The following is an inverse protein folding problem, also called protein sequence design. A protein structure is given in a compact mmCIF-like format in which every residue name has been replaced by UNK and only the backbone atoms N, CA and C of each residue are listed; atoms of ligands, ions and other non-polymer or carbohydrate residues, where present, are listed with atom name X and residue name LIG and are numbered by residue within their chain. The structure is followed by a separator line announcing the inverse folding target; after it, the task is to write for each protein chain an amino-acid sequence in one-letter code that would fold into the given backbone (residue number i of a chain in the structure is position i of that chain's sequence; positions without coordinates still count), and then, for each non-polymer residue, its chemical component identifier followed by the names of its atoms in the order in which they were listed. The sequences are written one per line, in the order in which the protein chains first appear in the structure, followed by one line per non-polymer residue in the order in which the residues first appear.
data_IF_737821095103
#
_entry.id   IF_737821095103
#
_cell.length_a   1.000
_cell.length_b   1.000
_cell.length_c   1.000
_cell.angle_alpha   90.00
_cell.angle_beta   90.00
_cell.angle_gamma   90.00
#
_symmetry.space_group_name_H-M   'P 1'
#
loop_
_entity.id
_entity.type
_entity.pdbx_description
1 polymer ?
#
# COMPACT_ATOMS: atom_id res chain seq x y z
N UNK A 1 -11.74 -11.50 14.82
CA UNK A 1 -12.66 -10.05 14.34
C UNK A 1 -13.77 -10.98 13.79
N UNK A 2 -14.82 -10.49 14.29
CA UNK A 2 -16.02 -10.84 13.08
C UNK A 2 -14.91 -10.86 11.92
N UNK A 3 -16.29 -11.45 11.11
CA UNK A 3 -15.62 -11.39 9.40
C UNK A 3 -16.96 -10.29 9.05
N UNK A 4 -16.40 -9.53 7.91
CA UNK A 4 -17.41 -8.65 7.31
C UNK A 4 -18.20 -9.11 6.09
N UNK A 5 -19.22 -9.08 5.81
CA UNK A 5 -19.92 -9.27 4.60
C UNK A 5 -19.72 -8.16 3.33
N UNK A 6 -19.03 -8.42 2.01
CA UNK A 6 -18.63 -7.39 1.18
C UNK A 6 -20.12 -7.04 0.51
N UNK A 7 -20.39 -6.46 0.51
CA UNK A 7 -21.07 -5.70 -0.63
C UNK A 7 -21.23 -5.53 -1.83
N UNK A 8 -21.91 -5.66 -2.72
CA UNK A 8 -21.54 -5.61 -3.97
C UNK A 8 -20.96 -4.28 -4.86
N UNK A 9 -21.22 -3.20 -3.80
CA UNK A 9 -20.68 -2.00 -4.33
C UNK A 9 -18.87 -1.89 -4.14
N UNK A 10 -18.28 -2.82 -3.59
CA UNK A 10 -16.86 -2.76 -3.00
C UNK A 10 -16.61 -1.71 -1.78
N UNK A 11 -17.61 -0.73 -1.28
CA UNK A 11 -17.51 0.26 -0.71
C UNK A 11 -17.91 0.11 0.84
N UNK A 12 -18.99 -0.30 0.64
CA UNK A 12 -19.92 -1.04 1.83
C UNK A 12 -19.77 -2.11 2.65
N UNK A 13 -19.74 -2.93 3.63
CA UNK A 13 -19.59 -3.70 4.42
C UNK A 13 -20.63 -3.82 5.10
N UNK A 14 -21.19 -5.13 5.67
CA UNK A 14 -22.27 -5.77 6.86
C UNK A 14 -21.17 -6.34 7.49
N UNK A 15 -21.98 -6.80 9.15
CA UNK A 15 -21.61 -7.78 9.92
C UNK A 15 -22.00 -9.36 9.12
N UNK A 16 -21.02 -10.24 9.71
CA UNK A 16 -21.18 -11.53 9.26
C UNK A 16 -22.65 -12.22 8.88
N UNK A 17 -23.74 -11.82 9.80
CA UNK A 17 -24.94 -12.09 10.04
C UNK A 17 -25.54 -11.15 9.07
N UNK A 18 -25.68 -10.17 8.42
CA UNK A 18 -26.48 -9.43 7.48
C UNK A 18 -26.13 -9.31 6.20
N UNK A 19 -27.56 -9.35 5.43
CA UNK A 19 -27.78 -9.20 4.68
C UNK A 19 -27.57 -7.94 3.70
N UNK A 20 -26.47 -7.11 2.67
CA UNK A 20 -26.60 -5.91 1.93
C UNK A 20 -27.99 -5.55 1.33
N UNK A 21 -28.85 -4.86 1.29
CA UNK A 21 -29.57 -4.06 0.43
C UNK A 21 -29.61 -2.96 0.16
N UNK A 22 -30.32 -2.09 -0.82
CA UNK A 22 -29.63 -1.24 -1.73
C UNK A 22 -30.86 -0.66 -0.42
N UNK A 23 -30.51 0.84 -0.68
CA UNK A 23 -31.91 1.87 0.38
C UNK A 23 -32.09 2.97 -0.98
N UNK A 24 -33.34 3.79 -0.85
CA UNK A 24 -33.89 4.68 -1.46
C UNK A 24 -33.27 6.15 -2.02
N UNK A 25 -31.82 5.71 -1.40
CA UNK A 25 -30.67 6.77 -1.71
C UNK A 25 -30.07 6.25 -2.58
N UNK A 26 -30.14 4.84 -3.11
CA UNK A 26 -28.92 4.18 -4.07
C UNK A 26 -27.71 3.58 -3.22
N UNK A 27 -27.66 4.33 -1.70
CA UNK A 27 -26.61 3.83 -0.72
C UNK A 27 -27.04 2.21 -0.07
N UNK A 28 -25.94 1.76 0.60
CA UNK A 28 -26.10 0.55 0.54
C UNK A 28 -26.32 0.15 2.57
N UNK A 29 -27.39 -0.63 2.93
CA UNK A 29 -28.17 -0.61 3.99
C UNK A 29 -27.77 -2.44 4.52
N UNK A 30 -27.77 -2.89 5.91
CA UNK A 30 -27.47 -3.78 6.08
C UNK A 30 -28.79 -4.68 6.50
N UNK A 31 -29.17 -5.50 6.11
CA UNK A 31 -30.30 -5.76 6.99
C UNK A 31 -30.12 -7.09 8.45
N UNK A 32 -30.16 -7.07 9.39
CA UNK A 32 -29.73 -8.16 10.50
C UNK A 32 -30.23 -9.43 10.78
N UNK A 33 -30.02 -9.92 9.63
CA UNK A 33 -30.35 -11.19 9.19
C UNK A 33 -29.86 -12.15 7.99
N UNK A 34 -29.33 -13.25 8.01
CA UNK A 34 -28.54 -13.42 7.16
C UNK A 34 -29.87 -14.20 5.63
N UNK A 35 -29.24 -14.05 4.44
CA UNK A 35 -30.20 -14.38 3.47
C UNK A 35 -31.46 -13.54 3.34
N UNK A 36 -31.24 -11.99 3.59
CA UNK A 36 -32.69 -11.22 3.33
C UNK A 36 -33.57 -11.04 1.83
N UNK A 37 -34.50 -11.25 2.32
CA UNK A 37 -35.34 -10.48 0.88
C UNK A 37 -35.62 -9.43 1.42
N UNK A 38 -34.77 -8.28 0.38
CA UNK A 38 -34.96 -6.89 0.45
C UNK A 38 -36.62 -6.72 -0.10
N UNK A 39 -36.91 -5.93 0.58
CA UNK A 39 -38.32 -5.22 0.04
C UNK A 39 -38.30 -3.91 -0.70
N UNK A 40 -39.28 -4.25 -1.47
CA UNK A 40 -39.31 -2.89 -3.02
C UNK A 40 -39.04 -1.66 -1.97
N UNK A 41 -39.73 -0.94 -1.07
CA UNK A 41 -39.43 0.28 -0.21
C UNK A 41 -37.86 0.68 0.14
N UNK A 42 -36.98 -0.54 -0.24
CA UNK A 42 -36.10 -0.08 -0.11
C UNK A 42 -35.42 0.29 1.49
N UNK A 43 -36.26 0.12 2.26
CA UNK A 43 -36.12 0.55 4.12
C UNK A 43 -36.14 -0.73 4.89
N UNK A 44 -36.78 -1.61 4.58
CA UNK A 44 -37.34 -3.38 5.10
C UNK A 44 -36.50 -4.04 4.57
N UNK A 45 -36.81 -5.42 5.17
CA UNK A 45 -36.50 -6.52 4.96
C UNK A 45 -36.98 -7.77 5.56
N UNK A 46 -36.88 -9.02 4.86
CA UNK A 46 -37.80 -10.16 5.32
C UNK A 46 -36.69 -11.55 5.34
N UNK A 47 -37.08 -12.31 6.24
CA UNK A 47 -35.99 -13.85 6.05
C UNK A 47 -36.39 -14.10 4.83
N UNK A 48 -35.68 -15.09 4.71
CA UNK A 48 -35.20 -15.80 3.18
C UNK A 48 -36.58 -16.44 3.07
N UNK A 49 -37.35 -17.05 2.19
CA UNK A 49 -38.87 -17.70 1.51
C UNK A 49 -39.98 -16.55 2.10
N UNK A 50 -39.60 -15.42 2.63
CA UNK A 50 -41.08 -15.07 2.99
C UNK A 50 -41.13 -13.99 2.25
N UNK A 51 -42.38 -13.20 1.95
CA UNK A 51 -43.10 -12.04 1.06
C UNK A 51 -43.41 -10.86 1.80
N UNK A 52 -42.58 -9.95 1.48
CA UNK A 52 -43.31 -8.74 2.44
C UNK A 52 -44.53 -8.10 1.95
N UNK A 53 -45.21 -7.78 3.13
CA UNK A 53 -46.46 -7.17 2.90
C UNK A 53 -46.53 -5.82 3.66
N UNK A 54 -46.04 -4.80 2.44
CA UNK A 54 -45.68 -3.95 3.44
C UNK A 54 -47.36 -2.37 3.80
N UNK A 55 -47.99 -2.86 3.63
CA UNK A 55 -49.89 -2.85 3.73
C UNK A 55 -49.66 -3.01 5.24
N UNK A 56 -49.48 -4.34 5.74
CA UNK A 56 -49.72 -4.90 7.06
C UNK A 56 -48.32 -5.00 7.83
N UNK A 57 -47.47 -4.44 7.44
CA UNK A 57 -46.23 -4.52 8.16
C UNK A 57 -45.18 -5.80 8.59
N UNK A 58 -45.66 -6.70 7.64
CA UNK A 58 -45.04 -8.04 8.31
C UNK A 58 -44.41 -9.00 6.65
N UNK A 59 -43.57 -9.44 6.99
CA UNK A 59 -43.00 -10.89 6.23
C UNK A 59 -44.00 -11.96 6.29
N UNK A 60 -45.15 -12.58 4.80
CA UNK A 60 -46.29 -13.17 5.14
C UNK A 60 -45.31 -14.47 4.11
N UNK A 61 -45.47 -15.77 5.03
CA UNK A 61 -44.65 -17.34 4.46
C UNK A 61 -45.67 -18.05 3.60
N UNK A 62 -45.54 -17.70 2.24
CA UNK A 62 -46.15 -18.95 1.31
C UNK A 62 -46.82 -20.29 1.81
N UNK A 63 -46.27 -20.81 3.19
CA UNK A 63 -46.99 -22.04 3.33
C UNK A 63 -47.45 -21.75 5.06
N UNK A 64 -47.77 -20.47 5.01
CA UNK A 64 -48.92 -20.18 6.07
C UNK A 64 -48.74 -19.97 7.80
N UNK A 65 -47.49 -20.47 8.44
CA UNK A 65 -46.74 -21.01 9.30
C UNK A 65 -46.34 -19.93 10.08
N UNK A 66 -45.77 -18.70 9.82
CA UNK A 66 -44.97 -17.49 10.12
C UNK A 66 -45.11 -16.55 9.53
N UNK A 67 -46.12 -15.84 9.72
CA UNK A 67 -46.04 -14.09 9.61
C UNK A 67 -45.09 -13.59 10.91
N UNK A 68 -43.94 -12.90 10.56
CA UNK A 68 -43.16 -12.05 11.25
C UNK A 68 -42.66 -10.36 10.66
N UNK A 69 -42.49 -9.43 11.96
CA UNK A 69 -42.40 -8.02 11.68
C UNK A 69 -41.55 -7.82 10.45
N UNK A 70 -41.42 -6.67 9.69
CA UNK A 70 -40.48 -6.44 8.43
C UNK A 70 -39.47 -5.89 9.52
N UNK A 71 -38.09 -6.61 9.43
CA UNK A 71 -36.91 -5.87 9.60
C UNK A 71 -36.55 -4.83 9.29
N UNK A 72 -35.97 -3.27 9.69
CA UNK A 72 -35.18 -2.80 9.39
C UNK A 72 -34.01 -2.49 8.99
N UNK A 73 -33.32 -2.29 8.00
CA UNK A 73 -31.76 -2.13 7.64
C UNK A 73 -31.47 -1.22 7.82
N UNK A 74 -30.35 -0.79 8.29
CA UNK A 74 -29.07 -0.33 9.20
C UNK A 74 -28.10 -0.03 8.62
N UNK A 75 -27.76 1.69 8.35
CA UNK A 75 -26.86 2.07 7.21
C UNK A 75 -25.65 1.03 7.10
N UNK A 76 -24.81 0.62 6.02
CA UNK A 76 -23.82 -0.11 6.03
C UNK A 76 -22.87 0.34 6.26
N UNK A 77 -21.17 -0.31 6.45
CA UNK A 77 -20.44 0.36 7.00
C UNK A 77 -19.55 0.56 6.08
N UNK A 78 -18.96 2.02 6.17
CA UNK A 78 -17.90 2.33 5.11
C UNK A 78 -16.73 1.51 4.78
N UNK A 79 -16.01 0.42 3.91
CA UNK A 79 -15.02 -0.03 4.44
C UNK A 79 -14.08 1.19 4.30
N UNK A 80 -13.15 1.06 6.11
CA UNK A 80 -11.87 1.30 5.75
C UNK A 80 -10.88 1.39 4.59
N UNK A 81 -10.33 1.67 4.12
CA UNK A 81 -8.94 1.34 3.68
C UNK A 81 -7.99 0.91 4.34
N UNK A 82 -7.36 -0.62 3.79
CA UNK A 82 -6.90 -1.34 4.88
C UNK A 82 -5.33 -0.22 5.38
N UNK A 83 -5.17 -0.25 7.22
CA UNK A 83 -3.81 0.58 7.02
C UNK A 83 -2.96 0.12 6.39
N UNK A 84 -2.34 1.28 6.09
CA UNK A 84 -0.83 1.32 5.82
C UNK A 84 0.02 0.04 6.82
N UNK A 85 0.29 -0.83 6.67
CA UNK A 85 1.19 -1.52 6.94
C UNK A 85 2.23 -1.23 6.88
N UNK A 86 2.40 -0.58 8.21
CA UNK A 86 3.56 -0.41 8.99
C UNK A 86 4.72 -1.80 9.04
N UNK A 87 5.27 -1.78 7.76
CA UNK A 87 6.72 -2.39 8.17
C UNK A 87 7.78 -1.97 9.31
N UNK A 88 7.53 -3.12 10.10
CA UNK A 88 8.91 -3.13 11.39
C UNK A 88 10.10 -3.11 10.54
N UNK A 89 10.46 -1.91 11.33
CA UNK A 89 12.25 -2.29 10.32
C UNK A 89 12.91 -2.39 11.32
N UNK A 90 14.18 -2.84 10.86
CA UNK A 90 15.44 -3.05 12.39
C UNK A 90 16.21 -1.58 11.69
N UNK A 91 16.71 -0.33 12.60
CA UNK A 91 17.32 0.75 12.71
C UNK A 91 18.73 -0.19 12.88
N UNK A 92 19.60 0.57 11.68
CA UNK A 92 20.94 0.05 11.06
C UNK A 92 21.60 1.13 12.74
N UNK A 93 22.61 0.36 12.82
CA UNK A 93 24.04 1.41 13.89
C UNK A 93 24.38 3.19 13.56
N UNK A 94 23.78 3.10 12.24
CA UNK A 94 23.71 4.70 12.27
C UNK A 94 22.88 5.51 12.58
N UNK A 95 21.12 4.61 12.83
CA UNK A 95 20.56 5.51 13.17
C UNK A 95 19.79 6.40 11.82
N UNK A 96 20.10 6.14 10.92
CA UNK A 96 19.58 6.46 9.64
C UNK A 96 19.38 5.60 8.55
N UNK A 97 20.22 4.26 8.59
CA UNK A 97 19.05 3.12 7.60
C UNK A 97 18.47 2.31 8.54
N UNK A 98 17.64 1.92 7.67
CA UNK A 98 16.29 0.83 8.36
C UNK A 98 16.56 -0.28 7.39
N UNK A 99 16.20 -1.61 7.47
CA UNK A 99 16.02 -2.42 6.94
C UNK A 99 14.31 -3.43 7.34
N UNK A 100 14.54 -3.98 6.34
CA UNK A 100 12.62 -5.02 6.79
C UNK A 100 13.41 -5.73 7.77
N UNK A 101 11.96 -6.21 8.41
CA UNK A 101 11.84 -7.26 9.37
C UNK A 101 12.90 -8.48 9.24
N UNK A 102 13.99 -9.17 10.07
CA UNK A 102 14.79 -10.02 9.55
C UNK A 102 16.08 -10.13 8.86
N UNK A 103 16.00 -8.80 8.11
CA UNK A 103 17.21 -8.38 7.20
C UNK A 103 18.36 -8.36 8.19
N UNK A 104 19.57 -8.21 8.18
CA UNK A 104 20.92 -7.65 8.91
C UNK A 104 21.19 -7.10 8.20
N UNK A 105 21.59 -5.99 8.89
CA UNK A 105 22.59 -4.50 8.83
C UNK A 105 24.02 -4.46 8.33
N UNK A 106 24.16 -4.63 7.43
CA UNK A 106 25.35 -4.82 6.89
C UNK A 106 26.39 -3.30 6.18
N UNK A 107 27.52 -3.17 7.04
CA UNK A 107 28.04 -1.80 6.34
C UNK A 107 28.99 -1.92 4.70
N UNK A 108 28.86 -1.72 4.19
CA UNK A 108 29.13 -0.82 2.91
C UNK A 108 30.17 -0.03 2.96
N UNK A 109 30.14 1.03 3.81
CA UNK A 109 31.23 1.85 3.58
C UNK A 109 31.08 2.21 5.23
N UNK A 110 31.78 3.64 5.36
CA UNK A 110 32.20 4.10 6.87
C UNK A 110 30.87 4.73 7.10
N UNK A 111 30.06 5.36 6.61
CA UNK A 111 28.62 6.20 6.48
C UNK A 111 27.71 5.75 5.63
N UNK A 112 27.91 4.54 5.54
CA UNK A 112 26.70 3.71 4.23
C UNK A 112 26.29 2.39 4.94
N UNK A 113 24.92 1.89 5.47
CA UNK A 113 24.36 0.38 5.76
C UNK A 113 23.87 -0.16 4.54
N UNK A 114 23.27 -1.54 4.15
CA UNK A 114 22.77 -2.07 2.98
C UNK A 114 22.00 -3.38 4.13
N UNK A 115 21.09 -3.91 3.55
CA UNK A 115 20.43 -4.37 4.14
C UNK A 115 20.40 -5.96 3.58
N UNK A 116 20.83 -7.31 4.37
CA UNK A 116 21.27 -8.57 3.68
C UNK A 116 20.01 -9.31 4.32
N UNK A 117 19.08 -9.90 3.25
CA UNK A 117 17.71 -10.98 3.48
C UNK A 117 18.09 -11.86 4.42
N UNK A 118 19.46 -12.18 4.31
CA UNK A 118 19.61 -13.42 5.35
C UNK A 118 19.79 -12.81 7.24
N UNK A 119 19.01 -13.51 8.10
CA UNK A 119 18.84 -13.58 9.43
C UNK A 119 20.28 -13.72 9.73
N UNK A 120 20.67 -12.75 10.58
CA UNK A 120 22.20 -13.05 11.16
C UNK A 120 23.25 -13.17 10.32
N UNK A 121 23.73 -12.24 9.26
CA UNK A 121 23.89 -12.32 8.39
C UNK A 121 25.42 -12.20 8.42
N UNK A 122 26.85 -12.64 8.12
CA UNK A 122 28.24 -12.48 8.15
C UNK A 122 28.48 -11.34 6.51
N UNK A 123 28.51 -10.23 7.05
CA UNK A 123 28.53 -9.36 6.08
C UNK A 123 30.13 -9.58 5.70
N UNK A 124 30.26 -9.38 4.57
CA UNK A 124 31.97 -9.96 3.62
C UNK A 124 32.50 -8.21 3.72
N UNK A 125 33.82 -8.34 3.47
CA UNK A 125 34.48 -6.95 3.60
C UNK A 125 34.63 -6.42 2.22
N UNK A 126 34.04 -7.16 0.94
CA UNK A 126 33.46 -6.18 0.10
C UNK A 126 32.79 -5.03 0.32
N UNK A 127 31.59 -5.14 0.83
CA UNK A 127 31.10 -4.06 1.40
C UNK A 127 29.31 -4.52 -0.10
N UNK A 128 29.85 -5.99 -0.44
CA UNK A 128 28.76 -6.51 -1.38
C UNK A 128 28.20 -7.54 -1.14
N UNK A 129 28.75 -7.99 -0.73
CA UNK A 129 28.40 -9.85 -0.21
C UNK A 129 28.20 -9.80 1.05
N UNK A 130 27.07 -10.73 1.47
CA UNK A 130 26.87 -11.38 3.06
C UNK A 130 26.71 -13.14 2.48
N UNK A 131 27.04 -13.45 3.61
CA UNK A 131 26.86 -15.01 4.10
C UNK A 131 26.07 -15.53 4.54
N UNK A 132 25.55 -16.49 5.26
CA UNK A 132 24.98 -17.09 6.12
C UNK A 132 25.55 -17.24 7.64
N UNK A 133 24.32 -17.24 8.47
CA UNK A 133 25.78 -17.67 10.13
C UNK A 133 26.40 -18.78 9.94
N UNK A 134 27.75 -18.26 10.03
CA UNK A 134 28.41 -19.57 10.41
C UNK A 134 29.36 -20.03 8.96
N UNK A 135 29.65 -19.11 8.23
CA UNK A 135 30.40 -19.13 7.57
C UNK A 135 31.11 -17.83 7.40
N UNK A 136 32.04 -17.89 5.98
CA UNK A 136 33.44 -17.10 5.89
C UNK A 136 33.13 -16.88 4.42
N UNK A 137 33.30 -15.61 4.19
CA UNK A 137 33.52 -15.05 3.03
C UNK A 137 34.88 -15.48 2.25
N UNK A 138 34.84 -16.26 1.57
CA UNK A 138 35.86 -16.26 0.47
C UNK A 138 35.29 -15.44 -0.78
N UNK A 139 36.39 -14.23 -1.02
CA UNK A 139 35.36 -13.19 -1.98
C UNK A 139 36.69 -13.32 -3.10
N UNK A 140 37.62 -14.68 -3.24
CA UNK A 140 38.28 -15.03 -4.08
C UNK A 140 37.62 -16.28 -5.40
N UNK A 141 36.84 -17.05 -4.74
CA UNK A 141 36.17 -17.82 -4.98
C UNK A 141 34.64 -17.73 -5.38
N UNK A 142 34.61 -16.21 -4.93
CA UNK A 142 32.60 -15.84 -4.52
C UNK A 142 32.04 -16.67 -3.83
N UNK A 143 32.67 -17.27 -2.78
CA UNK A 143 31.54 -18.61 -1.62
C UNK A 143 31.61 -18.31 -0.60
N UNK A 144 30.58 -18.73 0.05
CA UNK A 144 30.78 -18.60 1.49
C UNK A 144 31.32 -20.25 2.19
N UNK A 145 32.37 -20.41 3.03
CA UNK A 145 32.50 -21.73 3.07
C UNK A 145 32.56 -21.58 4.60
N UNK A 146 31.81 -23.48 4.74
CA UNK A 146 31.82 -23.80 6.24
C UNK A 146 32.80 -24.70 6.57
N UNK A 147 33.14 -25.58 7.40
CA UNK A 147 33.70 -26.83 8.03
C UNK A 147 32.82 -27.65 7.67
N UNK A 148 31.74 -27.44 7.01
CA UNK A 148 30.98 -29.00 6.03
C UNK A 148 30.52 -28.45 4.80
N UNK A 149 30.31 -27.49 4.38
CA UNK A 149 30.39 -27.59 2.54
C UNK A 149 30.87 -25.85 2.21
N UNK A 150 30.56 -25.95 0.75
CA UNK A 150 31.10 -24.62 0.13
C UNK A 150 29.39 -24.11 -0.61
N UNK A 151 28.92 -23.34 -0.28
CA UNK A 151 28.25 -22.73 -1.04
C UNK A 151 28.25 -21.53 -1.59
N UNK A 152 27.83 -21.30 -2.87
CA UNK A 152 28.18 -20.19 -3.73
C UNK A 152 27.52 -18.54 -2.74
N UNK A 153 28.25 -17.76 -3.12
CA UNK A 153 27.86 -16.41 -2.38
C UNK A 153 26.44 -15.96 -3.24
N UNK A 154 25.88 -15.68 -1.82
CA UNK A 154 24.27 -14.83 -2.26
C UNK A 154 25.03 -13.38 -2.97
N UNK A 155 25.08 -13.03 -3.77
CA UNK A 155 24.88 -11.73 -3.99
C UNK A 155 24.07 -10.73 -3.62
N UNK A 156 24.40 -9.67 -3.25
CA UNK A 156 23.56 -8.80 -3.21
C UNK A 156 22.90 -8.44 -4.12
N UNK A 157 21.25 -8.70 -4.57
CA UNK A 157 20.77 -7.93 -5.82
C UNK A 157 21.40 -6.31 -6.17
N UNK A 158 22.04 -6.30 -7.22
CA UNK A 158 22.28 -4.86 -7.49
C UNK A 158 20.95 -4.51 -7.44
N UNK A 159 20.56 -3.12 -6.66
CA UNK A 159 18.83 -2.70 -6.97
C UNK A 159 18.86 -2.97 -8.45
N UNK A 160 18.37 -3.48 -9.50
CA UNK A 160 18.08 -3.14 -10.94
C UNK A 160 16.69 -2.21 -10.82
N UNK A 161 17.27 -0.73 -10.24
CA UNK A 161 16.76 0.10 -9.98
C UNK A 161 15.84 0.56 -11.69
N UNK A 162 14.66 0.84 -11.79
CA UNK A 162 13.85 0.81 -13.09
C UNK A 162 14.43 2.52 -13.33
N UNK A 163 15.18 2.67 -14.60
CA UNK A 163 15.70 3.77 -14.59
C UNK A 163 14.61 4.78 -15.52
N UNK A 164 13.45 5.68 -14.77
CA UNK A 164 13.04 7.15 -14.98
C UNK A 164 13.07 7.56 -16.45
N UNK A 165 14.04 8.26 -15.68
CA UNK A 165 14.88 8.75 -16.30
C UNK A 165 16.96 9.39 -16.06
N UNK A 166 17.06 10.60 -16.19
CA UNK A 166 18.93 10.36 -15.96
C UNK A 166 19.26 10.91 -14.92
N UNK A 167 17.85 11.43 -13.80
CA UNK A 167 17.54 11.94 -12.50
C UNK A 167 16.86 11.12 -11.01
N UNK A 168 15.95 10.53 -12.31
CA UNK A 168 15.38 9.51 -11.09
C UNK A 168 14.89 7.89 -11.89
N UNK A 169 14.53 6.71 -10.75
CA UNK A 169 14.48 6.18 -10.57
C UNK A 169 13.31 5.51 -9.44
N UNK A 170 12.77 4.27 -10.18
CA UNK A 170 12.18 3.12 -9.44
C UNK A 170 12.54 2.35 -8.78
N UNK A 171 12.43 1.73 -7.27
CA UNK A 171 13.01 0.31 -7.01
C UNK A 171 12.30 -1.13 -7.99
N UNK A 172 13.31 -2.08 -7.80
CA UNK A 172 12.92 -3.47 -8.26
C UNK A 172 11.57 -3.56 -8.02
N UNK A 173 10.99 -4.27 -9.45
CA UNK A 173 9.43 -4.82 -8.93
C UNK A 173 8.45 -3.27 -9.91
N UNK A 174 8.87 -1.76 -9.68
CA UNK A 174 7.93 -0.71 -10.13
C UNK A 174 7.83 -0.59 -11.35
N UNK A 175 7.31 0.19 -12.36
CA UNK A 175 6.47 0.70 -13.28
C UNK A 175 7.01 2.63 -12.69
N UNK A 176 7.25 2.65 -13.92
CA UNK A 176 7.80 4.65 -13.91
C UNK A 176 6.43 5.17 -14.80
N UNK A 177 5.88 5.83 -13.79
CA UNK A 177 4.78 6.86 -14.72
C UNK A 177 4.82 7.87 -13.98
N UNK A 178 4.51 9.24 -15.09
CA UNK A 178 4.26 10.50 -14.83
C UNK A 178 2.82 10.86 -13.34
N UNK A 179 2.78 11.89 -12.54
CA UNK A 179 2.91 12.78 -11.93
C UNK A 179 1.62 13.90 -12.98
N UNK A 180 0.87 14.67 -11.59
CA UNK A 180 0.27 15.58 -12.28
C UNK A 180 1.62 16.72 -12.53
N UNK A 181 2.00 17.25 -11.42
CA UNK A 181 3.38 18.03 -11.17
C UNK A 181 4.29 17.36 -12.61
N UNK A 182 4.24 16.85 -12.99
CA UNK A 182 5.26 16.12 -14.67
C UNK A 182 6.12 15.71 -13.71
N UNK A 183 6.37 15.24 -12.68
CA UNK A 183 7.29 14.40 -12.02
C UNK A 183 7.21 13.35 -12.02
N UNK A 184 8.08 12.03 -12.04
CA UNK A 184 8.42 11.12 -12.03
C UNK A 184 7.68 10.20 -10.92
N UNK A 185 6.68 9.05 -10.83
CA UNK A 185 6.23 8.48 -9.97
C UNK A 185 6.22 7.08 -10.07
N UNK A 186 6.43 6.18 -9.20
CA UNK A 186 6.10 4.65 -9.45
C UNK A 186 5.09 4.14 -8.96
N UNK A 187 4.98 3.45 -9.85
CA UNK A 187 3.52 2.33 -9.67
C UNK A 187 5.05 0.56 -8.80
N UNK A 188 4.05 0.26 -7.58
CA UNK A 188 5.06 -1.15 -6.96
C UNK A 188 3.95 -1.81 -7.93
N UNK A 189 4.08 -2.00 -9.25
CA UNK A 189 3.38 -2.88 -9.99
C UNK A 189 4.16 -3.02 -11.57
N UNK A 190 4.91 -4.23 -11.68
CA UNK A 190 5.67 -4.51 -12.49
C UNK A 190 4.80 -4.73 -13.88
N UNK A 191 5.48 -3.82 -15.05
CA UNK A 191 4.42 -3.36 -16.27
C UNK A 191 3.21 -2.60 -16.38
N UNK A 192 3.60 -1.85 -15.39
CA UNK A 192 2.42 -1.40 -15.10
C UNK A 192 1.09 -0.50 -16.31
N UNK A 193 -0.13 0.10 -16.30
CA UNK A 193 -1.08 0.59 -16.93
C UNK A 193 -1.16 2.30 -16.44
N UNK A 194 -0.40 3.37 -16.55
CA UNK A 194 -0.76 4.35 -16.18
C UNK A 194 -1.67 5.27 -16.28
N UNK A 195 -2.29 5.37 -15.31
CA UNK A 195 -3.97 5.94 -15.61
C UNK A 195 -3.79 7.37 -15.65
N UNK A 196 -4.77 7.96 -16.66
CA UNK A 196 -4.85 9.50 -16.92
C UNK A 196 -4.80 10.27 -15.78
N UNK A 197 -5.71 9.92 -14.78
CA UNK A 197 -5.68 10.61 -13.31
C UNK A 197 -4.31 11.09 -13.37
N UNK A 198 -3.03 10.99 -13.34
CA UNK A 198 -2.09 10.95 -12.91
C UNK A 198 -1.47 10.71 -11.37
N UNK A 199 -2.55 10.02 -10.61
CA UNK A 199 -2.62 9.70 -9.82
C UNK A 199 -2.41 7.95 -8.76
N UNK A 200 -3.18 7.41 -10.33
CA UNK A 200 -3.46 6.07 -9.36
C UNK A 200 -2.60 5.15 -11.15
N UNK A 201 -2.03 3.88 -10.91
CA UNK A 201 -2.02 2.71 -12.14
C UNK A 201 -2.48 1.20 -11.84
N UNK A 202 -2.62 0.45 -13.00
CA UNK A 202 -3.20 -0.46 -13.02
C UNK A 202 -1.99 -1.71 -13.66
N UNK A 203 -2.40 -2.58 -12.63
CA UNK A 203 -1.52 -4.18 -13.37
C UNK A 203 -1.81 -4.58 -14.96
N UNK A 204 -0.81 -4.88 -16.01
CA UNK A 204 -0.36 -4.81 -16.61
C UNK A 204 -1.79 -5.88 -17.29
N UNK A 205 -2.90 -5.47 -18.67
CA UNK A 205 -3.67 -6.11 -19.08
C UNK A 205 -5.31 -5.67 -18.49
N UNK A 206 -5.05 -4.43 -17.40
CA UNK A 206 -5.95 -3.75 -16.92
C UNK A 206 -6.10 -2.20 -17.62
N UNK A 207 -7.63 -1.46 -17.86
CA UNK A 207 -7.51 -0.51 -18.33
C UNK A 207 -8.14 0.45 -17.19
N UNK A 208 -7.90 1.49 -16.85
CA UNK A 208 -7.92 2.20 -15.92
C UNK A 208 -9.32 3.03 -16.15
N UNK A 209 -9.96 2.98 -14.82
CA UNK A 209 -11.82 3.40 -15.40
C UNK A 209 -11.95 4.60 -14.05
N UNK A 210 -11.80 5.71 -14.37
CA UNK A 210 -11.13 6.59 -13.52
C UNK A 210 -12.69 7.54 -12.66
N UNK A 211 -14.06 6.66 -13.40
CA UNK A 211 -15.39 7.00 -12.74
C UNK A 211 -15.93 6.21 -11.73
N UNK A 212 -15.28 5.10 -11.90
CA UNK A 212 -15.03 3.75 -11.19
C UNK A 212 -14.09 3.51 -9.84
N UNK A 213 -13.07 4.62 -10.25
CA UNK A 213 -12.03 4.48 -9.30
C UNK A 213 -11.73 3.20 -8.98
N UNK A 214 -11.63 2.47 -10.18
CA UNK A 214 -10.94 1.21 -10.12
C UNK A 214 -10.00 0.90 -11.41
N UNK A 215 -9.38 -0.60 -11.98
CA UNK A 215 -8.73 -0.70 -13.11
C UNK A 215 -9.73 -1.91 -13.65
N UNK A 216 -10.48 -2.26 -14.85
CA UNK A 216 -11.07 -3.19 -15.67
C UNK A 216 -10.08 -3.74 -16.27
N UNK A 217 -10.35 -5.17 -16.35
CA UNK A 217 -9.88 -6.25 -17.31
C UNK A 217 -11.23 -6.93 -18.31
N UNK A 218 -10.77 -7.30 -19.64
CA UNK A 218 -11.74 -7.74 -20.81
C UNK A 218 -11.88 -8.64 -20.27
N UNK A 219 -13.81 -8.56 -19.63
CA UNK A 219 -14.32 -9.95 -18.99
C UNK A 219 -14.91 -9.51 -17.82
N UNK A 220 -14.43 -7.65 -17.39
CA UNK A 220 -15.60 -7.41 -16.33
C UNK A 220 -15.44 -7.43 -15.15
N UNK A 221 -13.74 -8.36 -14.56
CA UNK A 221 -13.45 -7.97 -13.41
C UNK A 221 -13.05 -6.54 -13.08
N UNK A 222 -13.08 -6.44 -11.99
CA UNK A 222 -12.67 -4.79 -11.43
C UNK A 222 -12.14 -5.04 -10.21
N UNK A 223 -11.16 -4.29 -9.98
CA UNK A 223 -10.23 -4.56 -9.24
C UNK A 223 -9.83 -2.73 -8.91
N UNK A 224 -9.74 -2.73 -7.19
CA UNK A 224 -9.02 -1.15 -6.60
C UNK A 224 -7.60 -0.97 -7.74
N UNK A 225 -7.92 0.46 -8.43
CA UNK A 225 -6.47 0.87 -8.86
C UNK A 225 -5.16 1.11 -7.62
N UNK A 226 -4.08 1.30 -7.98
CA UNK A 226 -3.22 1.47 -6.95
C UNK A 226 -2.60 2.43 -7.01
N UNK A 227 -2.10 3.71 -6.04
CA UNK A 227 -1.74 4.82 -6.15
C UNK A 227 -0.42 4.95 -5.92
N UNK A 228 0.44 5.72 -7.24
CA UNK A 228 1.83 6.02 -7.69
C UNK A 228 2.50 6.43 -5.91
N UNK A 229 3.70 6.60 -6.03
CA UNK A 229 4.71 7.36 -5.51
C UNK A 229 5.63 7.69 -5.75
N UNK A 230 6.21 9.24 -5.68
CA UNK A 230 7.29 9.52 -5.69
C UNK A 230 8.45 9.05 -6.17
N UNK A 231 9.02 9.31 -7.61
CA UNK A 231 10.16 8.52 -8.14
C UNK A 231 11.55 9.06 -7.04
N UNK A 232 12.37 8.18 -6.74
CA UNK A 232 13.66 8.07 -6.30
C UNK A 232 14.34 9.11 -6.97
N UNK A 233 15.51 9.92 -6.63
CA UNK A 233 16.48 10.44 -7.53
C UNK A 233 17.13 9.48 -7.33
N UNK A 234 18.29 9.78 -8.65
CA UNK A 234 19.03 8.39 -8.83
C UNK A 234 20.41 9.37 -8.48
N UNK A 235 21.39 8.70 -7.66
CA UNK A 235 22.70 8.90 -7.38
C UNK A 235 22.61 10.20 -6.60
N UNK A 236 23.43 10.57 -5.88
CA UNK A 236 23.44 11.81 -4.82
C UNK A 236 24.44 12.84 -5.61
N UNK A 237 23.72 13.53 -5.98
CA UNK A 237 24.04 14.81 -6.10
C UNK A 237 22.73 16.00 -5.37
N UNK A 238 22.81 15.53 -3.83
CA UNK A 238 22.66 16.23 -3.15
C UNK A 238 23.60 17.90 -3.09
N UNK A 239 23.54 18.57 -3.85
CA UNK A 239 23.63 19.80 -3.50
C UNK A 239 24.56 20.08 -2.45
N UNK A 240 25.07 20.21 -1.47
CA UNK A 240 25.48 20.09 -0.24
C UNK A 240 25.08 21.72 -0.38
N UNK A 241 24.08 22.18 0.23
CA UNK A 241 23.42 23.54 -0.25
C UNK A 241 22.31 23.66 0.65
N UNK A 242 22.77 24.12 1.61
CA UNK A 242 21.78 24.90 2.74
C UNK A 242 20.60 25.21 2.43
N UNK A 243 19.46 24.98 2.85
CA UNK A 243 18.20 25.64 3.02
C UNK A 243 18.44 27.20 3.01
N UNK A 244 18.20 27.42 1.59
CA UNK A 244 17.90 29.08 1.64
C UNK A 244 16.82 29.83 1.96
N UNK A 245 16.58 30.77 2.76
CA UNK A 245 15.52 31.31 3.52
C UNK A 245 15.43 32.92 2.50
N UNK A 246 16.30 33.16 2.52
CA UNK A 246 16.61 34.67 1.42
C UNK A 246 17.62 34.59 0.99
N UNK A 247 18.09 35.79 0.03
CA UNK A 247 19.13 36.41 -0.61
C UNK A 247 20.85 36.77 0.34
N UNK A 248 20.23 36.20 1.84
CA UNK A 248 21.43 36.62 3.01
C UNK A 248 21.54 35.38 3.56
N UNK A 249 20.87 34.52 3.27
CA UNK A 249 20.35 33.76 4.86
C UNK A 249 20.30 32.39 4.25
N UNK A 250 21.07 31.07 4.60
CA UNK A 250 20.56 30.11 4.11
C UNK A 250 20.76 28.75 5.38
N UNK A 251 20.33 27.84 5.62
CA UNK A 251 20.24 26.81 6.56
C UNK A 251 21.45 26.16 6.80
N UNK A 252 21.23 24.78 7.58
CA UNK A 252 22.09 23.81 7.48
C UNK A 252 20.97 22.52 7.32
N UNK A 253 21.66 21.73 6.25
CA UNK A 253 20.62 20.71 6.45
C UNK A 253 20.04 19.71 7.35
N UNK A 254 18.53 19.97 7.55
CA UNK A 254 17.93 19.28 8.98
C UNK A 254 17.72 20.74 9.85
N UNK A 255 17.41 21.96 9.47
CA UNK A 255 17.10 22.74 9.95
C UNK A 255 16.16 23.55 8.72
N UNK A 256 14.87 24.09 9.29
CA UNK A 256 13.88 25.27 8.83
C UNK A 256 14.01 26.55 8.65
N UNK A 257 13.33 27.14 7.81
CA UNK A 257 13.51 28.37 7.98
C UNK A 257 12.95 28.99 8.64
N UNK A 258 12.49 29.94 9.83
CA UNK A 258 12.24 30.73 11.00
C UNK A 258 12.18 32.17 10.59
N UNK A 259 11.04 32.84 10.63
CA UNK A 259 11.44 34.11 10.49
C UNK A 259 10.86 35.34 11.96
N UNK A 260 12.33 35.66 12.09
CA UNK A 260 12.39 36.57 13.76
C UNK A 260 11.39 37.75 13.90
N UNK A 261 11.25 37.99 14.76
CA UNK A 261 10.69 39.31 15.55
C UNK A 261 10.85 40.45 14.71
N UNK A 262 12.49 40.98 14.23
CA UNK A 262 12.84 41.43 13.76
C UNK A 262 12.30 42.18 12.23
N UNK A 263 11.90 40.87 11.44
CA UNK A 263 11.60 40.89 10.12
C UNK A 263 12.71 40.02 9.54
N UNK A 264 13.82 39.35 10.05
CA UNK A 264 14.98 38.72 9.67
C UNK A 264 14.63 37.10 9.52
N UNK A 265 15.73 36.69 8.60
CA UNK A 265 15.47 35.00 8.48
C UNK A 265 16.15 34.59 9.60
N UNK A 266 16.14 33.27 10.08
CA UNK A 266 16.82 32.60 10.90
C UNK A 266 16.73 30.97 10.98
N UNK A 267 17.68 30.05 11.32
CA UNK A 267 17.65 28.81 11.10
C UNK A 267 17.01 28.08 12.66
N UNK A 268 16.17 27.07 12.37
CA UNK A 268 15.40 26.47 13.97
C UNK A 268 15.68 25.45 13.49
N UNK A 269 15.90 24.70 14.42
CA UNK A 269 16.04 22.94 14.35
C UNK A 269 14.83 22.26 14.10
#
# INVERSE_FOLDING_TARGET
APRAVPCPDGQSECPDDATCCVTSSGAWGCCPMPQASCCVDKVHCCPHATVCDLTHGRCVSPTGDTDVPLSTAFPAWKRQPPAPVALRQVLCPDGRSACPDGATCCQLSPTQYGCCPLQNAVCCSDGQHCCPQGTTCDLIHSTCTSLGGSAPLAALPTAHEVKCDEQTSCPNGNTCCRLSSGAWGCCPLEQAVCCPDHVHCCPQGYTCDPEGGSCLQGGGTRRPWVRKTPALPRGGQVTLGNVKCDDKTSCPDGSTCCRMSLGTWGCCP
#
